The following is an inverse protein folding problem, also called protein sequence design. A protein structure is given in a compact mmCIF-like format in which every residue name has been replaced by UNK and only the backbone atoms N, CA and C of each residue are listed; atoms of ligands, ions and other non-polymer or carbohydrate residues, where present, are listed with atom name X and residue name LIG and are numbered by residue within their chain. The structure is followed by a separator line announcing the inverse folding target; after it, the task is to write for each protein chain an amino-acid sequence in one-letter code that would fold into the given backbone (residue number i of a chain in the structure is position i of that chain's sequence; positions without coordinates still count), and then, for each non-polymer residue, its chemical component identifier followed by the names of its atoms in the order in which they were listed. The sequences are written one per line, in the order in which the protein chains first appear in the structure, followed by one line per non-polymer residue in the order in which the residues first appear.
data_IF_004182009540
#
_entry.id   IF_004182009540
#
_cell.length_a   1.000
_cell.length_b   1.000
_cell.length_c   1.000
_cell.angle_alpha   90.00
_cell.angle_beta   90.00
_cell.angle_gamma   90.00
#
_symmetry.space_group_name_H-M   'P 1'
#
loop_
_entity.id
_entity.type
_entity.pdbx_description
1 polymer ?
#
# COMPACT_ATOMS: atom_id res chain seq x y z
N UNK A 1 -1.43 16.70 8.04
CA UNK A 1 -0.13 16.96 7.17
C UNK A 1 -0.49 18.30 6.10
N UNK A 2 -1.36 19.27 6.26
CA UNK A 2 -1.69 20.56 5.40
C UNK A 2 -1.27 20.03 3.93
N UNK A 3 -1.57 19.31 3.25
CA UNK A 3 -1.14 18.57 1.98
C UNK A 3 0.20 17.85 1.80
N UNK A 4 1.07 17.65 2.92
CA UNK A 4 2.77 17.21 2.58
C UNK A 4 1.77 15.65 2.93
N UNK A 5 2.51 14.73 1.83
CA UNK A 5 2.08 13.61 1.47
C UNK A 5 2.99 12.79 2.12
N UNK A 6 4.53 13.67 2.03
CA UNK A 6 5.78 12.96 2.44
C UNK A 6 6.30 13.01 4.35
N UNK A 7 5.20 13.87 5.01
CA UNK A 7 5.63 13.57 6.58
C UNK A 7 5.24 12.47 7.01
N UNK A 8 4.59 11.51 6.47
CA UNK A 8 5.00 9.81 7.35
C UNK A 8 6.09 9.48 7.18
N UNK A 9 6.34 9.35 5.95
CA UNK A 9 7.78 8.54 5.39
C UNK A 9 8.79 8.32 6.64
N UNK A 10 9.00 9.78 7.14
CA UNK A 10 10.09 10.16 8.22
C UNK A 10 9.76 9.03 9.86
N UNK A 11 8.59 8.38 9.75
CA UNK A 11 8.12 7.73 11.00
C UNK A 11 9.03 6.44 10.89
N UNK A 12 9.69 5.65 11.53
CA UNK A 12 10.42 4.30 11.90
C UNK A 12 9.20 3.46 12.19
N UNK A 13 9.10 2.20 11.20
CA UNK A 13 8.54 1.00 11.72
C UNK A 13 9.08 -0.10 11.70
N UNK A 14 8.67 -0.70 12.58
CA UNK A 14 9.22 -2.29 12.69
C UNK A 14 8.15 -2.77 13.37
N UNK A 15 7.80 -4.14 12.10
CA UNK A 15 6.93 -4.94 12.31
C UNK A 15 7.10 -6.56 12.28
N UNK A 16 6.48 -7.24 12.76
CA UNK A 16 7.40 -8.59 12.79
C UNK A 16 6.44 -9.41 11.37
N UNK A 17 6.92 -10.33 10.48
CA UNK A 17 6.52 -10.79 10.07
C UNK A 17 7.42 -11.75 8.79
N UNK A 18 6.78 -12.65 8.03
CA UNK A 18 7.57 -13.58 7.15
C UNK A 18 8.62 -12.44 6.50
N UNK A 19 10.00 -13.08 5.87
CA UNK A 19 10.69 -12.08 5.07
C UNK A 19 9.98 -11.95 3.78
N UNK A 20 8.92 -11.97 3.56
CA UNK A 20 8.13 -12.33 2.03
C UNK A 20 7.25 -10.75 2.73
N UNK A 21 6.66 -10.75 3.86
CA UNK A 21 5.89 -9.83 4.36
C UNK A 21 6.84 -8.93 4.06
N UNK A 22 7.91 -8.54 4.89
CA UNK A 22 8.30 -7.59 5.42
C UNK A 22 9.27 -6.95 4.07
N UNK A 23 9.39 -7.61 2.88
CA UNK A 23 9.61 -7.22 1.75
C UNK A 23 8.38 -6.31 0.91
N UNK A 24 7.28 -6.94 0.99
CA UNK A 24 5.83 -6.02 0.49
C UNK A 24 5.82 -4.95 1.35
N UNK A 25 6.14 -5.13 2.47
CA UNK A 25 6.07 -3.84 3.58
C UNK A 25 6.99 -2.88 3.31
N UNK A 26 8.05 -3.39 2.94
CA UNK A 26 9.32 -2.37 2.64
C UNK A 26 8.85 -1.56 1.65
N UNK A 27 8.33 -2.34 0.45
CA UNK A 27 8.53 -1.93 -1.25
C UNK A 27 6.89 -0.89 -1.18
N UNK A 28 5.72 -0.91 0.06
CA UNK A 28 4.95 -0.31 -0.01
C UNK A 28 4.89 1.07 0.43
N UNK A 29 6.06 1.22 1.10
CA UNK A 29 6.73 2.23 1.34
C UNK A 29 7.13 3.00 0.46
N UNK A 30 7.85 2.34 -0.75
CA UNK A 30 8.42 3.19 -1.80
C UNK A 30 7.57 3.81 -3.25
N UNK A 31 5.88 2.99 -2.44
CA UNK A 31 4.87 3.88 -3.98
C UNK A 31 4.60 5.26 -3.93
N UNK A 32 4.54 5.92 -4.34
CA UNK A 32 4.46 7.69 -4.48
C UNK A 32 3.00 7.53 -3.95
N UNK A 33 2.55 8.55 -3.34
CA UNK A 33 1.32 8.81 -3.09
C UNK A 33 0.42 9.31 -4.27
N UNK A 34 -0.61 9.29 -4.68
CA UNK A 34 -1.14 9.80 -6.05
C UNK A 34 -1.54 8.79 -7.38
N UNK A 35 -0.04 7.88 -7.09
CA UNK A 35 0.14 7.08 -7.69
C UNK A 35 -0.05 5.44 -7.77
N UNK A 36 -1.31 5.11 -7.12
CA UNK A 36 -1.81 3.70 -6.64
C UNK A 36 -1.03 2.49 -8.25
N UNK A 37 -0.52 1.53 -7.53
CA UNK A 37 0.01 0.44 -8.06
C UNK A 37 -1.05 -0.62 -8.17
N UNK A 38 -0.99 -1.98 -9.33
CA UNK A 38 -1.94 -2.94 -8.86
C UNK A 38 -1.29 -3.77 -8.05
N UNK A 39 -1.83 -4.80 -7.74
CA UNK A 39 -1.67 -5.93 -6.95
C UNK A 39 -0.11 -6.76 -7.63
N UNK A 40 -0.15 -6.85 -8.70
CA UNK A 40 0.65 -7.49 -10.07
C UNK A 40 1.87 -6.98 -9.44
N UNK A 41 1.90 -5.77 -10.33
CA UNK A 41 2.81 -4.71 -10.20
C UNK A 41 3.88 -4.82 -8.84
N UNK A 42 2.94 -4.81 -8.05
CA UNK A 42 3.34 -4.82 -6.75
C UNK A 42 4.62 -6.35 -6.34
N UNK A 43 3.64 -7.21 -6.76
CA UNK A 43 4.51 -8.79 -6.86
C UNK A 43 5.70 -8.64 -7.87
N UNK A 44 5.64 -8.01 -9.21
CA UNK A 44 6.86 -8.09 -9.72
C UNK A 44 8.06 -7.32 -8.72
N UNK A 45 7.74 -5.83 -8.11
CA UNK A 45 8.47 -4.71 -7.71
C UNK A 45 8.95 -5.96 -6.55
N UNK A 46 8.66 -6.99 -5.85
CA UNK A 46 8.99 -7.54 -5.12
C UNK A 46 9.79 -9.09 -5.49
N UNK A 47 9.88 -9.40 -6.63
CA UNK A 47 10.43 -10.24 -7.27
C UNK A 47 9.98 -11.23 -6.91
N UNK A 48 8.67 -11.46 -7.16
CA UNK A 48 7.66 -12.57 -7.34
C UNK A 48 6.73 -12.30 -7.74
N UNK A 49 6.44 -12.40 -9.42
CA UNK A 49 5.36 -11.65 -9.94
C UNK A 49 4.45 -12.31 -10.36
N UNK A 50 4.46 -13.99 -9.48
CA UNK A 50 2.84 -14.72 -9.52
C UNK A 50 2.57 -14.90 -8.12
N UNK A 51 2.97 -13.72 -7.59
CA UNK A 51 2.59 -13.62 -6.09
C UNK A 51 1.60 -12.94 -5.69
N UNK A 52 0.67 -12.29 -6.63
CA UNK A 52 -0.10 -11.41 -5.89
C UNK A 52 -1.55 -11.33 -4.81
N UNK A 53 -1.97 -12.94 -5.37
CA UNK A 53 -2.57 -13.21 -3.77
C UNK A 53 -1.58 -12.98 -2.41
N UNK A 54 -0.44 -13.36 -2.51
CA UNK A 54 0.03 -13.30 -1.53
C UNK A 54 0.63 -11.26 -1.07
N UNK A 55 0.67 -10.98 -2.14
CA UNK A 55 1.24 -9.65 -1.72
C UNK A 55 -0.51 -9.05 -1.15
N UNK A 56 -1.61 -9.29 -1.63
CA UNK A 56 -3.10 -8.94 -1.09
C UNK A 56 -2.79 -9.42 0.40
N UNK A 57 -3.06 -10.81 0.65
CA UNK A 57 -2.50 -10.74 1.95
C UNK A 57 -1.65 -9.72 3.10
N UNK A 58 -0.82 -9.71 2.34
CA UNK A 58 0.27 -8.90 3.15
C UNK A 58 0.13 -7.25 3.16
N UNK A 59 -0.86 -7.41 2.49
CA UNK A 59 -1.96 -5.70 2.25
C UNK A 59 -2.71 -5.42 3.38
N UNK A 60 -3.52 -6.58 3.63
CA UNK A 60 -4.67 -6.72 4.61
C UNK A 60 -4.15 -7.18 6.01
N UNK A 61 -3.04 -7.98 6.40
CA UNK A 61 -2.57 -7.97 7.72
C UNK A 61 -1.54 -6.69 8.13
N UNK A 62 -1.50 -6.05 7.15
CA UNK A 62 -0.87 -4.63 7.28
C UNK A 62 -1.22 -3.85 8.98
N UNK A 63 -0.09 -3.97 10.18
CA UNK A 63 -0.75 -4.03 11.09
C UNK A 63 -0.60 -2.31 11.42
N UNK A 64 0.56 -1.46 10.85
CA UNK A 64 0.63 0.08 10.52
C UNK A 64 0.13 0.76 9.08
N UNK A 65 -1.16 0.54 9.10
CA UNK A 65 -1.41 1.21 8.28
C UNK A 65 -1.42 2.72 8.17
N UNK A 66 -1.36 3.30 6.46
CA UNK A 66 -0.98 4.96 6.49
C UNK A 66 0.32 4.67 6.54
N UNK A 67 1.18 4.74 7.37
CA UNK A 67 2.49 5.44 7.29
C UNK A 67 3.50 3.66 6.43
N UNK A 68 2.22 2.65 6.43
CA UNK A 68 2.86 1.45 5.41
C UNK A 68 1.67 1.87 4.33
N UNK A 69 1.35 1.91 3.30
CA UNK A 69 0.51 2.74 2.81
C UNK A 69 -0.33 1.80 1.81
N UNK A 70 -0.71 0.54 2.25
CA UNK A 70 -1.02 -0.22 1.69
C UNK A 70 -2.50 -0.42 0.76
N UNK A 71 -3.25 0.66 1.10
CA UNK A 71 -4.30 2.00 0.47
C UNK A 71 -4.28 1.61 -0.92
N UNK A 72 -2.42 2.71 -0.95
CA UNK A 72 -2.02 2.82 -2.72
C UNK A 72 -1.81 1.59 -3.46
N UNK A 73 -2.39 0.22 -3.30
CA UNK A 73 -2.51 -0.66 -3.82
C UNK A 73 -3.86 -1.46 -4.02
N UNK A 74 -4.23 -1.13 -5.48
CA UNK A 74 -5.24 -1.72 -6.36
C UNK A 74 -5.59 -2.64 -7.05
N UNK A 75 -6.51 -3.08 -7.47
CA UNK A 75 -7.06 -4.15 -8.33
C UNK A 75 -6.70 -3.57 -9.86
N UNK A 76 -5.98 -4.44 -10.83
CA UNK A 76 -5.29 -4.29 -12.08
C UNK A 76 -6.69 -3.41 -13.03
N UNK A 77 -7.77 -3.58 -12.79
CA UNK A 77 -9.08 -2.56 -13.30
C UNK A 77 -9.60 -1.53 -12.60
N UNK A 78 -8.44 -0.93 -12.19
CA UNK A 78 -8.42 0.04 -11.81
C UNK A 78 -9.36 0.75 -10.08
N UNK A 79 -10.27 -0.76 -10.00
CA UNK A 79 -10.91 -0.51 -8.60
C UNK A 79 -10.52 -0.50 -7.71
N UNK A 80 -10.55 -0.03 -6.15
CA UNK A 80 -9.35 -0.09 -5.04
C UNK A 80 -9.27 -1.65 -4.32
N UNK A 81 -10.52 -2.44 -4.44
CA UNK A 81 -10.30 -3.99 -4.09
C UNK A 81 -10.63 -4.04 -2.70
N UNK A 82 -10.70 -4.72 -1.60
CA UNK A 82 -11.15 -5.11 -0.73
C UNK A 82 -9.58 -4.50 0.56
N UNK A 83 -10.30 -3.37 0.63
CA UNK A 83 -9.32 -2.90 2.13
C UNK A 83 -9.46 -3.26 3.45
N UNK A 84 -8.51 -4.10 4.45
CA UNK A 84 -8.82 -4.55 5.82
C UNK A 84 -9.69 -3.65 6.65
N UNK A 85 -10.06 -2.59 6.38
CA UNK A 85 -10.50 -1.47 7.25
C UNK A 85 -11.97 -0.50 6.51
N UNK A 86 -12.45 -1.49 5.76
CA UNK A 86 -13.21 -0.48 4.39
C UNK A 86 -13.22 0.22 3.46
N UNK A 87 -13.67 -0.30 2.10
CA UNK A 87 -13.64 0.01 0.79
C UNK A 87 -13.66 1.37 0.84
N UNK A 88 -14.51 2.15 1.65
CA UNK A 88 -14.72 3.83 1.53
C UNK A 88 -13.40 4.50 1.85
N UNK A 89 -12.68 4.34 3.07
CA UNK A 89 -11.52 4.81 3.66
C UNK A 89 -10.48 4.56 2.61
N UNK A 90 -10.57 3.10 2.03
CA UNK A 90 -9.11 3.30 0.64
C UNK A 90 -9.73 4.48 -0.16
N UNK A 91 -10.63 4.49 -0.90
CA UNK A 91 -11.57 5.21 -1.54
C UNK A 91 -10.93 6.62 -1.53
N UNK A 92 -11.26 7.12 -0.33
CA UNK A 92 -10.96 8.70 0.35
C UNK A 92 -9.67 8.89 0.25
N UNK A 93 -8.82 7.83 0.82
CA UNK A 93 -7.42 8.21 0.70
C UNK A 93 -6.34 8.39 -0.22
N UNK A 94 -7.46 7.79 -1.62
CA UNK A 94 -6.80 7.89 -2.49
C UNK A 94 -7.20 8.95 -2.97
N UNK A 95 -8.33 9.42 -2.99
CA UNK A 95 -8.60 10.66 -3.18
C UNK A 95 -8.25 11.44 -3.00
N UNK A 96 -7.66 11.78 -1.68
CA UNK A 96 -7.50 12.80 -0.50
C UNK A 96 -5.62 13.20 -1.31
N UNK A 97 -4.71 11.47 -1.64
CA UNK A 97 -3.55 11.87 -2.40
C UNK A 97 -3.68 12.59 -3.54
N UNK A 98 -4.58 12.07 -4.79
CA UNK A 98 -4.62 13.26 -5.74
C UNK A 98 -5.07 14.50 -5.74
N UNK A 99 -5.41 14.61 -4.36
CA UNK A 99 -5.29 16.20 -4.61
C UNK A 99 -4.24 16.81 -4.76
N UNK A 100 -3.27 16.38 -4.09
CA UNK A 100 -2.15 16.97 -3.78
C UNK A 100 -0.85 16.48 -4.16
N UNK A 101 -0.96 15.36 -5.21
CA UNK A 101 0.07 14.74 -5.76
C UNK A 101 0.41 15.83 -7.29
#
# INVERSE_FOLDING_TARGET
FEGDLEALGEIEVHQEGTDFRRAVWAELRRIAPGAPVSYGELAERVGAPRAARAVGTSCRTNPVALIVPCHRVIKADGAPGKYGWEPKRKTWLLEHESKWA
#
